data_IF_123262265682
#
_entry.id   IF_123262265682
#
_cell.length_a   1.000
_cell.length_b   1.000
_cell.length_c   1.000
_cell.angle_alpha   90.00
_cell.angle_beta   90.00
_cell.angle_gamma   90.00
#
_symmetry.space_group_name_H-M   'P 1'
#
loop_
_entity.id
_entity.type
_entity.pdbx_description
1 polymer ?
#
# COMPACT_ATOMS: atom_id res chain seq x y z
N UNK A 1 9.06 -37.15 -36.23
CA UNK A 1 7.95 -35.81 -36.47
C UNK A 1 7.18 -35.14 -35.43
N UNK A 2 6.63 -36.11 -34.81
CA UNK A 2 5.07 -35.70 -33.68
C UNK A 2 5.76 -35.08 -32.58
N UNK A 3 6.72 -35.79 -32.18
CA UNK A 3 7.30 -35.52 -30.21
C UNK A 3 7.59 -33.90 -30.65
N UNK A 4 8.07 -33.78 -31.77
CA UNK A 4 8.78 -32.58 -31.47
C UNK A 4 7.79 -31.13 -31.92
N UNK A 5 6.66 -31.34 -32.71
CA UNK A 5 5.23 -30.73 -32.73
C UNK A 5 4.67 -30.65 -31.58
N UNK A 6 4.64 -31.49 -30.90
CA UNK A 6 4.45 -31.06 -29.17
C UNK A 6 4.78 -30.54 -28.33
N UNK A 7 6.09 -30.28 -28.22
CA UNK A 7 7.17 -29.47 -27.65
C UNK A 7 6.52 -28.18 -27.56
N UNK A 8 6.85 -27.63 -28.81
CA UNK A 8 6.35 -25.75 -29.41
C UNK A 8 4.82 -25.56 -28.84
N UNK A 9 3.85 -26.67 -28.75
CA UNK A 9 3.19 -25.79 -28.09
C UNK A 9 2.20 -25.94 -26.67
N UNK A 10 3.43 -26.19 -26.05
CA UNK A 10 3.80 -25.94 -24.52
C UNK A 10 4.35 -24.62 -24.08
N UNK A 11 4.97 -23.78 -24.79
CA UNK A 11 5.43 -22.68 -24.69
C UNK A 11 4.85 -21.65 -24.75
N UNK A 12 3.77 -21.19 -24.74
CA UNK A 12 2.24 -20.65 -24.80
C UNK A 12 1.58 -20.37 -23.69
N UNK A 13 1.66 -21.20 -22.80
CA UNK A 13 1.14 -21.18 -21.36
C UNK A 13 1.99 -20.15 -20.41
N UNK A 14 2.86 -19.73 -20.30
CA UNK A 14 4.13 -19.53 -19.43
C UNK A 14 4.27 -17.32 -19.28
N UNK A 15 2.84 -17.00 -19.77
CA UNK A 15 2.99 -15.55 -19.77
C UNK A 15 1.75 -15.11 -19.46
N UNK A 16 1.33 -15.46 -17.97
CA UNK A 16 1.05 -14.24 -17.28
C UNK A 16 1.48 -13.96 -15.67
N UNK A 17 2.86 -13.53 -16.05
CA UNK A 17 3.31 -12.68 -14.63
C UNK A 17 2.97 -10.93 -15.23
N UNK A 18 1.41 -10.86 -15.19
CA UNK A 18 1.50 -9.54 -14.77
C UNK A 18 2.39 -8.62 -13.85
N UNK A 19 3.39 -8.42 -14.41
CA UNK A 19 4.01 -7.44 -13.32
C UNK A 19 3.40 -6.10 -13.61
N UNK A 20 3.35 -5.50 -12.57
CA UNK A 20 3.12 -3.76 -12.58
C UNK A 20 3.32 -3.48 -13.05
N UNK A 21 2.95 -2.17 -14.20
CA UNK A 21 3.32 -1.34 -15.60
C UNK A 21 3.76 0.09 -14.72
N UNK A 22 4.60 0.66 -15.00
CA UNK A 22 4.41 1.94 -14.24
C UNK A 22 3.49 2.99 -15.51
N UNK A 23 2.88 3.90 -14.02
CA UNK A 23 2.08 4.73 -15.31
C UNK A 23 0.99 3.84 -15.48
N UNK A 24 0.21 2.89 -14.95
CA UNK A 24 -0.97 2.23 -14.57
C UNK A 24 -1.12 2.09 -13.36
N UNK A 25 -0.41 0.64 -12.68
CA UNK A 25 -0.79 0.58 -11.73
C UNK A 25 -0.03 1.16 -10.29
N UNK A 26 0.97 2.12 -10.50
CA UNK A 26 2.02 2.46 -9.69
C UNK A 26 2.76 3.99 -10.36
N UNK A 27 3.33 4.63 -9.80
CA UNK A 27 4.02 5.77 -10.20
C UNK A 27 5.39 5.57 -9.15
N UNK A 28 6.52 5.47 -9.73
CA UNK A 28 8.15 6.72 -8.92
C UNK A 28 7.68 7.79 -8.34
N UNK A 29 7.76 8.27 -7.13
CA UNK A 29 7.87 9.41 -6.55
C UNK A 29 9.21 10.32 -7.28
N UNK A 30 8.71 11.20 -7.51
CA UNK A 30 10.07 11.99 -7.83
C UNK A 30 10.69 12.35 -6.70
N UNK A 31 10.12 12.74 -5.30
CA UNK A 31 10.77 12.99 -3.91
C UNK A 31 10.14 11.74 -3.35
N UNK A 32 11.04 10.31 -3.56
CA UNK A 32 10.92 9.60 -2.26
C UNK A 32 10.49 10.08 -0.49
N UNK A 33 10.00 9.61 -0.06
CA UNK A 33 9.63 9.58 1.45
C UNK A 33 10.45 8.91 2.30
N UNK A 34 11.16 9.58 3.28
CA UNK A 34 11.83 9.62 4.41
C UNK A 34 11.65 8.28 5.28
N UNK A 35 11.21 7.21 5.10
CA UNK A 35 10.54 5.67 5.79
C UNK A 35 11.02 4.60 5.90
N UNK A 36 11.54 3.80 6.35
CA UNK A 36 11.98 2.45 6.99
C UNK A 36 11.73 1.83 5.66
N UNK A 37 12.84 1.04 4.68
CA UNK A 37 12.47 0.19 3.85
C UNK A 37 11.22 -0.77 3.99
N UNK A 38 10.73 -1.55 3.66
CA UNK A 38 9.87 -2.78 3.58
C UNK A 38 8.62 -1.98 4.32
N UNK A 39 7.90 -1.32 3.88
CA UNK A 39 7.22 -0.30 4.79
C UNK A 39 6.36 0.24 3.69
N UNK A 40 4.73 -0.21 3.96
CA UNK A 40 3.98 0.30 3.22
C UNK A 40 2.89 1.67 3.89
N UNK A 41 3.39 3.39 3.01
CA UNK A 41 2.85 4.01 3.69
C UNK A 41 1.27 4.59 2.83
N UNK A 42 0.37 5.09 4.24
CA UNK A 42 -0.74 5.16 3.84
C UNK A 42 -1.03 6.76 3.85
N UNK A 43 -1.16 7.59 3.35
CA UNK A 43 -1.77 9.09 3.40
C UNK A 43 -3.12 8.91 3.53
N UNK A 44 -3.74 9.55 4.51
CA UNK A 44 -5.07 9.42 4.55
C UNK A 44 -5.35 11.08 5.12
N UNK A 45 -7.03 11.12 5.29
CA UNK A 45 -7.14 12.09 6.20
C UNK A 45 -9.09 11.52 7.05
N UNK A 46 -8.74 12.15 8.33
CA UNK A 46 -10.28 11.64 8.59
C UNK A 46 -11.01 12.13 8.43
N UNK A 47 -11.09 13.34 7.63
CA UNK A 47 -12.39 13.86 6.32
C UNK A 47 -12.51 13.47 4.99
N UNK A 48 -11.91 12.61 5.08
CA UNK A 48 -11.89 11.99 3.41
C UNK A 48 -12.71 10.61 3.42
N UNK A 49 -14.15 10.18 3.21
CA UNK A 49 -15.05 9.23 2.82
C UNK A 49 -14.47 7.85 2.44
N UNK A 50 -13.63 8.10 0.75
CA UNK A 50 -13.00 7.18 0.41
C UNK A 50 -11.73 6.41 1.40
N UNK A 51 -11.38 7.24 2.21
CA UNK A 51 -10.12 6.57 3.09
C UNK A 51 -10.85 6.00 3.79
N UNK A 52 -12.37 6.34 4.18
CA UNK A 52 -13.23 5.83 5.53
C UNK A 52 -13.49 4.41 4.86
N UNK A 53 -14.25 4.72 3.99
CA UNK A 53 -14.78 2.82 2.70
C UNK A 53 -12.77 2.37 3.10
N UNK A 54 -11.80 2.55 2.50
CA UNK A 54 -10.78 1.86 1.92
C UNK A 54 -10.17 0.94 3.38
N UNK A 55 -10.21 2.05 4.20
CA UNK A 55 -9.65 1.81 5.80
C UNK A 55 -10.38 0.38 6.14
N UNK A 56 -12.26 0.19 5.94
CA UNK A 56 -12.88 -0.40 6.64
C UNK A 56 -12.99 -1.93 5.64
N UNK A 57 -12.45 -1.91 4.25
CA UNK A 57 -13.19 -3.24 3.41
C UNK A 57 -11.78 -3.63 3.08
N UNK A 58 -10.66 -2.50 2.93
CA UNK A 58 -9.82 -3.21 2.12
C UNK A 58 -8.01 -2.87 2.84
N UNK A 59 -7.96 -1.80 4.09
CA UNK A 59 -6.31 -1.79 4.49
C UNK A 59 -6.14 -3.24 5.18
N UNK A 60 -7.24 -3.77 6.19
CA UNK A 60 -6.68 -4.63 6.75
C UNK A 60 -6.31 -5.79 6.11
N UNK A 61 -7.18 -6.14 5.33
CA UNK A 61 -6.75 -7.26 4.24
C UNK A 61 -5.71 -7.08 3.57
N UNK A 62 -5.09 -6.09 2.99
CA UNK A 62 -3.73 -5.73 2.21
C UNK A 62 -3.04 -5.97 2.97
N UNK A 63 -2.87 -5.55 4.30
CA UNK A 63 -1.58 -5.69 5.28
C UNK A 63 -2.03 -6.93 5.97
N UNK A 64 -2.67 -7.84 6.14
CA UNK A 64 -2.38 -9.15 6.22
C UNK A 64 -1.91 -10.18 4.99
N UNK A 65 -1.70 -9.47 4.34
CA UNK A 65 -0.98 -10.55 3.25
C UNK A 65 0.35 -10.30 2.55
N UNK A 66 0.49 -9.45 3.33
CA UNK A 66 2.14 -8.18 3.44
C UNK A 66 3.37 -8.90 4.75
N UNK A 67 3.59 -10.00 4.46
CA UNK A 67 3.82 -10.32 5.81
C UNK A 67 5.79 -9.37 5.62
N UNK A 68 6.00 -9.23 7.26
CA UNK A 68 7.10 -8.95 7.78
C UNK A 68 6.99 -6.91 7.09
N UNK A 69 6.02 -6.76 6.58
CA UNK A 69 5.86 -5.23 5.74
C UNK A 69 5.33 -4.25 7.53
N UNK A 70 5.84 -2.93 7.23
CA UNK A 70 5.37 -2.32 8.37
C UNK A 70 4.79 -1.26 7.52
N UNK A 71 3.32 -1.05 8.75
CA UNK A 71 2.16 -0.33 8.32
C UNK A 71 2.15 1.41 9.01
N UNK A 72 2.37 2.42 7.92
CA UNK A 72 2.80 3.85 8.14
C UNK A 72 1.38 4.38 7.86
N UNK A 73 0.72 4.99 8.59
CA UNK A 73 -0.16 5.90 8.89
C UNK A 73 -0.04 7.26 8.80
N UNK A 74 -0.21 8.08 7.85
CA UNK A 74 0.29 9.70 7.45
C UNK A 74 -1.03 10.36 7.15
N UNK A 75 -1.30 10.73 8.59
CA UNK A 75 -2.31 11.72 8.26
C UNK A 75 -2.18 13.14 7.70
N UNK A 76 -2.97 13.56 6.84
CA UNK A 76 -2.84 15.22 6.00
C UNK A 76 -3.83 16.05 6.64
N UNK A 77 -2.78 17.15 7.87
CA UNK A 77 -3.03 18.00 8.40
C UNK A 77 -3.64 19.04 7.79
N UNK A 78 -3.87 19.40 6.45
CA UNK A 78 -4.16 19.86 5.77
C UNK A 78 -5.34 19.83 5.26
N UNK A 79 -6.17 18.60 5.73
CA UNK A 79 -7.71 18.51 5.10
C UNK A 79 -8.78 18.38 6.75
N UNK A 80 -9.85 18.51 6.16
CA UNK A 80 -10.50 19.14 7.58
C UNK A 80 -10.45 20.52 8.58
N UNK A 81 -11.37 20.64 9.18
CA UNK A 81 -11.37 21.47 9.97
C UNK A 81 -10.79 21.77 11.19
N UNK A 82 -10.24 19.90 11.50
CA UNK A 82 -9.30 19.65 12.78
C UNK A 82 -8.23 19.31 11.74
N UNK A 83 -7.81 19.78 10.93
CA UNK A 83 -6.61 18.49 10.09
C UNK A 83 -5.25 18.46 11.45
N UNK A 84 -4.82 19.39 11.58
CA UNK A 84 -3.30 19.41 12.56
C UNK A 84 -3.77 19.05 14.22
N UNK A 85 -4.97 19.50 14.76
CA UNK A 85 -5.45 18.88 15.54
C UNK A 85 -5.52 16.91 15.74
N UNK A 86 -5.82 16.88 14.88
CA UNK A 86 -6.41 15.30 14.14
C UNK A 86 -4.77 14.32 13.99
N UNK A 87 -3.94 15.38 13.36
CA UNK A 87 -2.83 14.58 13.10
C UNK A 87 -1.74 14.79 14.15
N UNK A 88 -1.81 15.53 15.53
CA UNK A 88 -1.27 15.57 16.73
C UNK A 88 -1.96 14.36 17.22
N UNK A 89 -3.13 13.96 17.28
CA UNK A 89 -4.05 12.91 17.99
C UNK A 89 -3.07 11.68 17.32
N UNK A 90 -3.48 11.34 16.02
CA UNK A 90 -2.89 10.40 15.50
C UNK A 90 -1.56 10.03 16.17
N UNK A 91 -0.23 10.78 15.89
CA UNK A 91 0.68 10.98 16.09
C UNK A 91 1.31 10.42 17.73
N UNK A 92 0.24 11.37 18.41
CA UNK A 92 0.34 10.57 19.76
C UNK A 92 0.11 8.93 20.27
N UNK A 93 -1.22 8.48 19.48
CA UNK A 93 -1.61 7.42 19.78
C UNK A 93 -1.00 6.00 19.35
N UNK A 94 0.30 6.65 18.11
CA UNK A 94 1.21 5.91 17.11
C UNK A 94 2.36 5.90 18.04
N UNK A 95 2.50 6.84 18.63
CA UNK A 95 3.65 6.62 19.45
C UNK A 95 3.92 5.91 21.04
N UNK A 96 2.21 6.00 21.40
CA UNK A 96 2.15 5.11 22.37
C UNK A 96 1.78 3.70 22.25
N UNK A 97 1.16 2.98 21.06
CA UNK A 97 1.36 1.99 20.35
C UNK A 97 2.85 1.38 20.68
N UNK A 98 3.43 2.50 19.53
CA UNK A 98 4.64 1.79 19.24
C UNK A 98 6.04 1.50 20.76
N UNK A 99 5.24 2.21 21.44
CA UNK A 99 6.07 1.77 23.06
C UNK A 99 5.33 0.76 23.89
N UNK A 100 3.88 0.20 23.30
CA UNK A 100 3.63 -0.54 23.62
C UNK A 100 3.88 -1.94 23.45
N UNK A 101 4.55 -1.98 22.08
CA UNK A 101 3.97 -3.25 21.15
C UNK A 101 2.73 -3.87 20.53
#
# INVERSE_FOLDING_TARGET
>A
MKLIKMLILSAFFALNLSALTEGVEYQTLAKPLNVPKNSVVKVFSYDCPHCYKFDRTITRKLMSKLDGVKFIPYHLSTKGKLGETTSKIFAALISIDEANG
#
